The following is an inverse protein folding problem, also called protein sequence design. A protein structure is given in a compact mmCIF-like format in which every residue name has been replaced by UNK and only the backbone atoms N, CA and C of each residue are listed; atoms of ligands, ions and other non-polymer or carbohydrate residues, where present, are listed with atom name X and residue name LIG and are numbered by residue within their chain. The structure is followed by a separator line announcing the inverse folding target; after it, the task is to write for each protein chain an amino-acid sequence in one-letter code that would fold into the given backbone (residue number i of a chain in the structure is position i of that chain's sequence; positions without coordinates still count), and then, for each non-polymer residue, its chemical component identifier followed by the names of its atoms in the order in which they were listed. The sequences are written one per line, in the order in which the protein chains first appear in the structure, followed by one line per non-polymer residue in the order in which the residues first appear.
data_IF_100961401035
#
_entry.id   IF_100961401035
#
_cell.length_a   1.000
_cell.length_b   1.000
_cell.length_c   1.000
_cell.angle_alpha   90.00
_cell.angle_beta   90.00
_cell.angle_gamma   90.00
#
_symmetry.space_group_name_H-M   'P 1'
#
loop_
_entity.id
_entity.type
_entity.pdbx_description
1 polymer ?
#
# COMPACT_ATOMS: atom_id res chain seq x y z
N UNK A 1 -32.07 27.27 -74.58
CA UNK A 1 -31.50 27.31 -73.85
C UNK A 1 -31.10 27.53 -72.57
N UNK A 2 -31.61 26.79 -71.50
CA UNK A 2 -31.59 26.72 -70.46
C UNK A 2 -30.02 26.66 -69.63
N UNK A 3 -29.39 27.27 -69.00
CA UNK A 3 -27.85 27.08 -68.50
C UNK A 3 -28.27 26.96 -67.11
N UNK A 4 -27.98 25.32 -66.50
CA UNK A 4 -27.88 24.84 -65.33
C UNK A 4 -26.61 25.64 -64.73
N UNK A 5 -26.92 26.24 -63.43
CA UNK A 5 -25.97 26.78 -62.69
C UNK A 5 -25.61 25.61 -61.14
N UNK A 6 -24.49 24.89 -61.31
CA UNK A 6 -24.09 23.90 -60.90
C UNK A 6 -23.51 24.55 -59.26
N UNK A 7 -24.04 24.94 -57.85
CA UNK A 7 -23.37 25.23 -56.52
C UNK A 7 -22.75 23.84 -56.17
N UNK A 8 -21.24 24.34 -56.06
CA UNK A 8 -20.43 23.08 -55.23
C UNK A 8 -20.75 23.86 -53.93
N UNK A 9 -21.24 23.15 -52.92
CA UNK A 9 -21.04 23.68 -51.48
C UNK A 9 -19.36 23.15 -51.50
N UNK A 10 -18.35 23.75 -50.94
CA UNK A 10 -17.40 23.42 -50.21
C UNK A 10 -17.55 22.92 -48.82
N UNK A 11 -17.76 21.69 -48.44
CA UNK A 11 -18.04 21.96 -46.66
C UNK A 11 -16.51 21.44 -45.99
N UNK A 12 -16.24 22.36 -45.43
CA UNK A 12 -14.79 22.43 -44.65
C UNK A 12 -14.97 21.92 -42.88
N UNK A 13 -14.50 20.63 -43.04
CA UNK A 13 -14.34 19.68 -42.07
C UNK A 13 -13.50 20.98 -41.12
N UNK A 14 -13.97 21.25 -40.10
CA UNK A 14 -13.11 21.86 -38.86
C UNK A 14 -12.46 21.05 -38.19
N UNK A 15 -11.33 20.12 -38.21
CA UNK A 15 -10.49 19.44 -37.77
C UNK A 15 -9.97 20.51 -36.25
N UNK A 16 -10.82 20.13 -35.31
CA UNK A 16 -10.66 20.42 -33.89
C UNK A 16 -9.04 20.07 -33.37
N UNK A 17 -8.28 20.81 -32.94
CA UNK A 17 -7.09 20.33 -32.91
C UNK A 17 -7.09 19.48 -31.15
N UNK A 18 -6.95 18.35 -31.63
CA UNK A 18 -6.41 17.15 -30.48
C UNK A 18 -5.24 17.86 -29.46
N UNK A 19 -5.79 18.75 -28.08
CA UNK A 19 -4.70 18.91 -27.27
C UNK A 19 -3.91 17.80 -27.44
N UNK A 20 -2.46 17.96 -27.93
CA UNK A 20 -1.60 16.83 -27.90
C UNK A 20 -1.51 16.68 -26.01
N UNK A 21 -1.47 15.48 -25.31
CA UNK A 21 -1.38 15.62 -23.94
C UNK A 21 0.23 15.34 -23.99
N UNK A 22 1.00 16.37 -23.12
CA UNK A 22 2.36 16.01 -23.26
C UNK A 22 3.32 15.00 -23.07
N UNK A 23 3.77 14.33 -23.92
CA UNK A 23 4.46 12.91 -23.60
C UNK A 23 5.10 13.51 -22.04
N UNK A 24 4.77 12.17 -21.30
CA UNK A 24 5.95 12.01 -19.73
C UNK A 24 7.08 11.86 -20.45
N UNK A 25 8.22 12.65 -20.08
CA UNK A 25 9.57 12.09 -20.06
C UNK A 25 10.34 11.13 -19.16
N UNK A 26 9.59 11.12 -17.80
CA UNK A 26 10.07 9.86 -17.00
C UNK A 26 8.40 9.39 -16.34
N UNK A 27 9.02 8.71 -15.51
CA UNK A 27 7.82 7.58 -14.47
C UNK A 27 8.06 7.37 -13.48
N UNK A 28 7.49 7.75 -12.04
CA UNK A 28 8.52 7.32 -10.84
C UNK A 28 7.76 6.71 -9.98
N UNK A 29 8.23 5.28 -9.69
CA UNK A 29 7.31 4.74 -8.75
C UNK A 29 7.89 4.82 -6.79
N UNK A 30 7.02 5.17 -6.45
CA UNK A 30 6.86 4.93 -5.11
C UNK A 30 6.82 4.37 -4.14
N UNK A 31 7.80 3.56 -3.25
CA UNK A 31 7.60 2.28 -2.46
C UNK A 31 7.70 2.68 -1.08
N UNK A 32 6.47 2.48 -0.35
CA UNK A 32 6.26 2.95 1.07
C UNK A 32 7.35 2.62 2.15
N UNK A 33 8.15 3.65 3.11
CA UNK A 33 8.96 3.44 4.08
C UNK A 33 8.76 2.33 5.01
N UNK A 34 10.10 1.89 5.99
CA UNK A 34 9.92 1.34 6.88
C UNK A 34 10.22 -0.31 6.72
N UNK A 35 11.16 -0.22 5.73
CA UNK A 35 11.95 -1.75 5.34
C UNK A 35 13.66 -0.94 4.55
N UNK A 36 14.19 -2.24 4.69
CA UNK A 36 15.61 -1.51 4.03
C UNK A 36 15.22 -1.49 2.75
N UNK A 37 16.48 0.16 2.28
CA UNK A 37 15.93 0.79 1.14
C UNK A 37 16.48 -0.23 -0.28
N UNK A 38 17.47 -1.07 0.38
CA UNK A 38 18.22 -1.55 -0.88
C UNK A 38 17.13 -2.64 -1.41
N UNK A 39 16.85 -3.82 -0.10
CA UNK A 39 15.71 -4.77 -0.35
C UNK A 39 14.50 -4.44 -1.50
N UNK A 40 14.27 -3.24 -0.87
CA UNK A 40 12.95 -2.02 -1.62
C UNK A 40 13.35 -2.16 -3.40
N UNK A 41 14.34 -1.43 -3.49
CA UNK A 41 14.51 -1.45 -4.83
C UNK A 41 15.07 -2.62 -5.06
N UNK A 42 15.89 -3.89 -4.54
CA UNK A 42 16.02 -4.84 -5.50
C UNK A 42 14.54 -6.13 -5.85
N UNK A 43 13.62 -6.02 -4.73
CA UNK A 43 12.40 -6.37 -4.95
C UNK A 43 11.38 -5.87 -5.94
N UNK A 44 11.59 -4.69 -6.00
CA UNK A 44 10.85 -3.76 -7.01
C UNK A 44 11.31 -3.74 -8.37
N UNK A 45 12.67 -4.14 -8.71
CA UNK A 45 13.30 -4.04 -10.13
C UNK A 45 12.89 -4.51 -11.41
N UNK A 46 12.12 -5.51 -10.89
CA UNK A 46 11.27 -6.17 -12.24
C UNK A 46 10.28 -5.36 -12.53
N UNK A 47 9.34 -5.07 -11.53
CA UNK A 47 8.02 -4.04 -11.73
C UNK A 47 8.24 -2.46 -12.70
N UNK A 48 9.88 -2.07 -12.10
CA UNK A 48 10.60 -0.65 -12.74
C UNK A 48 10.99 -1.12 -14.75
N UNK A 49 11.58 -2.08 -14.82
CA UNK A 49 11.72 -2.63 -15.40
C UNK A 49 10.56 -2.89 -16.60
N UNK A 50 9.41 -3.62 -16.18
CA UNK A 50 8.45 -3.66 -16.72
C UNK A 50 7.75 -2.20 -17.23
N UNK A 51 7.66 -1.35 -16.20
CA UNK A 51 6.51 -0.30 -16.50
C UNK A 51 8.26 0.84 -17.58
N UNK A 52 9.02 0.72 -17.60
CA UNK A 52 10.12 1.32 -18.41
C UNK A 52 9.99 0.67 -19.97
N UNK A 53 9.85 -0.85 -20.12
CA UNK A 53 9.76 -1.33 -20.93
C UNK A 53 8.25 -1.12 -21.73
N UNK A 54 7.65 -0.54 -21.23
CA UNK A 54 6.17 -0.10 -22.04
C UNK A 54 6.10 0.92 -22.42
N UNK A 55 6.55 1.63 -21.41
CA UNK A 55 5.79 3.21 -21.42
C UNK A 55 6.74 3.79 -22.88
N UNK A 56 8.18 3.35 -22.69
CA UNK A 56 9.64 3.59 -23.79
C UNK A 56 10.12 4.82 -22.70
N UNK A 57 9.99 5.00 -21.77
CA UNK A 57 10.69 6.26 -20.76
C UNK A 57 11.13 6.14 -19.78
N UNK A 58 12.34 6.35 -19.51
CA UNK A 58 13.10 6.44 -18.30
C UNK A 58 12.10 5.89 -16.58
N UNK A 59 12.29 4.83 -16.13
CA UNK A 59 11.89 4.78 -14.70
C UNK A 59 13.00 4.67 -13.44
N UNK A 60 12.33 5.33 -12.35
CA UNK A 60 12.58 5.55 -11.08
C UNK A 60 12.22 5.21 -10.14
N UNK A 61 12.89 4.07 -9.25
CA UNK A 61 12.09 3.91 -8.01
C UNK A 61 12.83 4.65 -6.73
N UNK A 62 11.29 5.44 -5.91
CA UNK A 62 11.68 6.46 -4.99
C UNK A 62 11.32 5.57 -3.76
N UNK A 63 12.34 5.68 -2.73
CA UNK A 63 12.51 4.82 -1.36
C UNK A 63 12.27 5.77 -0.12
N UNK A 64 11.50 6.71 0.01
CA UNK A 64 11.30 7.59 1.51
C UNK A 64 12.05 6.77 2.84
N UNK A 65 12.10 7.83 3.54
CA UNK A 65 12.58 7.00 4.96
C UNK A 65 10.78 6.25 5.43
N UNK A 66 9.69 7.22 4.97
CA UNK A 66 9.19 7.03 5.51
C UNK A 66 7.19 6.96 4.74
N UNK A 67 6.50 6.70 4.94
CA UNK A 67 5.07 6.97 4.25
C UNK A 67 4.64 8.21 3.75
N UNK A 68 5.11 9.25 4.86
CA UNK A 68 4.87 10.68 4.49
C UNK A 68 5.81 11.39 3.53
N UNK A 69 6.76 10.39 2.93
CA UNK A 69 7.52 10.72 1.52
C UNK A 69 6.63 10.23 0.26
N UNK A 70 6.19 9.13 0.36
CA UNK A 70 5.28 8.98 -0.65
C UNK A 70 4.38 9.47 -0.81
N UNK A 71 3.56 9.70 0.42
CA UNK A 71 2.24 10.59 0.42
C UNK A 71 2.78 12.20 -0.45
N UNK A 72 3.80 12.58 -0.08
CA UNK A 72 4.13 14.03 -0.57
C UNK A 72 4.81 13.95 -1.51
N UNK A 73 5.10 13.14 -2.53
CA UNK A 73 5.66 12.76 -3.71
C UNK A 73 4.18 12.47 -4.44
N UNK A 74 3.56 11.56 -4.13
CA UNK A 74 1.97 11.68 -5.45
C UNK A 74 1.16 13.28 -4.82
N UNK A 75 1.40 13.71 -3.79
CA UNK A 75 0.85 15.07 -4.07
C UNK A 75 1.52 16.38 -4.56
N UNK A 76 2.62 16.05 -4.38
CA UNK A 76 3.39 17.49 -5.60
C UNK A 76 4.05 16.61 -6.32
N UNK A 77 3.30 15.61 -7.32
CA UNK A 77 3.55 15.10 -8.05
C UNK A 77 4.73 14.51 -8.74
N UNK A 78 5.78 14.11 -7.82
CA UNK A 78 7.15 13.70 -7.92
C UNK A 78 7.10 11.81 -7.50
N UNK A 79 5.91 11.76 -7.46
CA UNK A 79 5.50 9.96 -7.97
C UNK A 79 4.56 9.53 -8.25
N UNK A 80 4.68 9.36 -9.66
CA UNK A 80 3.27 8.73 -10.27
C UNK A 80 2.52 7.39 -10.28
N UNK A 81 3.23 6.57 -9.17
CA UNK A 81 2.70 4.98 -8.94
C UNK A 81 2.69 4.82 -7.39
N UNK A 82 1.98 4.18 -6.75
CA UNK A 82 2.52 3.68 -5.58
C UNK A 82 1.53 2.37 -5.05
N UNK A 83 1.59 1.54 -4.42
CA UNK A 83 0.85 0.87 -3.48
C UNK A 83 0.68 1.16 -2.26
N UNK A 84 -0.23 1.56 -1.61
CA UNK A 84 -0.75 2.09 -0.52
C UNK A 84 -1.14 1.50 0.52
N UNK A 85 -1.51 1.25 1.67
CA UNK A 85 -2.40 1.52 2.75
C UNK A 85 -3.23 2.30 2.80
N UNK A 86 -4.71 1.72 3.03
CA UNK A 86 -5.82 2.33 2.61
C UNK A 86 -5.62 3.73 3.48
N UNK A 87 -5.14 4.16 4.95
CA UNK A 87 -4.76 5.06 5.43
C UNK A 87 -4.07 6.01 4.89
N UNK A 88 -3.22 5.55 4.11
CA UNK A 88 -2.06 6.90 3.62
C UNK A 88 -3.03 7.18 2.47
N UNK A 89 -4.05 6.58 1.41
CA UNK A 89 -4.37 6.50 0.71
C UNK A 89 -5.43 7.97 1.34
N UNK A 90 -5.84 7.63 2.42
CA UNK A 90 -7.32 8.59 3.36
C UNK A 90 -6.44 9.73 3.30
N UNK A 91 -5.39 9.90 3.62
CA UNK A 91 -4.17 11.20 4.31
C UNK A 91 -4.35 12.01 2.45
N UNK A 92 -4.37 11.40 1.47
CA UNK A 92 -3.93 11.73 0.17
C UNK A 92 -5.61 12.46 -0.32
N UNK A 93 -6.38 11.53 -0.28
CA UNK A 93 -7.51 12.05 -0.33
C UNK A 93 -8.25 13.27 0.61
N UNK A 94 -8.12 13.31 1.56
CA UNK A 94 -8.67 14.22 2.57
C UNK A 94 -7.39 15.86 2.02
N UNK A 95 -6.17 15.26 1.76
CA UNK A 95 -5.53 16.43 1.23
C UNK A 95 -6.25 17.31 -0.06
N UNK A 96 -5.97 16.52 -0.99
CA UNK A 96 -6.34 16.52 -2.26
C UNK A 96 -7.72 15.48 -2.95
N UNK A 97 -8.65 15.14 -2.70
CA UNK A 97 -9.49 14.86 -3.51
C UNK A 97 -9.15 14.25 -4.69
N UNK A 98 -8.60 14.93 -5.62
CA UNK A 98 -8.10 14.75 -7.23
C UNK A 98 -6.76 14.55 -7.77
N UNK A 99 -5.99 14.03 -6.59
CA UNK A 99 -4.06 13.88 -6.59
C UNK A 99 -4.52 12.78 -7.47
N UNK A 100 -5.00 11.88 -6.67
CA UNK A 100 -4.26 10.27 -7.49
C UNK A 100 -5.73 9.78 -7.61
N UNK A 101 -5.67 8.78 -8.56
CA UNK A 101 -6.83 7.62 -9.25
C UNK A 101 -6.60 5.98 -8.81
N UNK A 102 -7.55 5.98 -7.78
CA UNK A 102 -7.41 4.89 -7.26
C UNK A 102 -7.41 3.43 -8.44
N UNK A 103 -6.90 2.11 -8.43
CA UNK A 103 -7.04 1.64 -9.58
C UNK A 103 -7.44 0.02 -9.43
N UNK A 104 -6.36 -0.56 -8.65
CA UNK A 104 -6.66 -1.59 -8.49
C UNK A 104 -6.34 -2.27 -7.09
N UNK A 105 -6.46 -3.28 -6.44
CA UNK A 105 -6.12 -3.87 -5.12
C UNK A 105 -5.80 -5.51 -5.26
N UNK A 106 -4.80 -5.52 -4.43
CA UNK A 106 -4.63 -7.32 -4.16
C UNK A 106 -5.52 -8.09 -3.63
N UNK A 107 -5.86 -9.52 -4.14
CA UNK A 107 -6.94 -9.96 -4.57
C UNK A 107 -6.07 -11.27 -3.76
N UNK A 108 -6.56 -11.96 -2.07
CA UNK A 108 -5.95 -12.82 -1.45
C UNK A 108 -5.97 -14.59 -2.22
N UNK A 109 -5.49 -15.21 -2.16
CA UNK A 109 -5.60 -16.85 -2.97
C UNK A 109 -6.95 -17.14 -2.57
N UNK A 110 -7.60 -17.03 -1.66
CA UNK A 110 -8.80 -17.08 -1.13
C UNK A 110 -10.19 -16.56 -1.90
N UNK A 111 -9.80 -15.50 -2.48
CA UNK A 111 -10.37 -14.53 -3.17
C UNK A 111 -10.95 -13.71 -2.19
N UNK A 112 -10.60 -13.46 -1.02
CA UNK A 112 -10.93 -11.59 -0.63
C UNK A 112 -10.12 -10.69 -0.34
N UNK A 113 -10.53 -9.95 0.06
CA UNK A 113 -9.67 -8.66 -0.31
C UNK A 113 -9.28 -8.00 0.58
N UNK A 114 -8.66 -8.86 2.04
CA UNK A 114 -8.64 -7.91 3.37
C UNK A 114 -8.04 -8.53 3.91
N UNK A 115 -7.29 -7.88 4.67
CA UNK A 115 -6.03 -8.41 6.18
C UNK A 115 -6.07 -8.14 6.88
N UNK A 116 -5.40 -8.56 8.49
CA UNK A 116 -4.91 -8.28 9.48
C UNK A 116 -3.98 -7.15 9.61
N UNK A 117 -4.49 -6.79 10.86
CA UNK A 117 -3.45 -5.97 11.74
C UNK A 117 -2.70 -7.12 13.07
N UNK A 118 -2.27 -7.86 12.56
CA UNK A 118 -1.48 -9.10 14.06
C UNK A 118 -0.60 -8.46 15.21
N UNK A 119 -1.30 -8.08 16.08
CA UNK A 119 -0.50 -8.06 17.28
C UNK A 119 0.30 -9.47 17.70
N UNK A 120 1.39 -8.95 18.02
CA UNK A 120 2.45 -10.19 17.92
C UNK A 120 3.60 -10.01 19.69
N UNK A 121 4.04 -11.07 19.86
CA UNK A 121 5.36 -10.83 21.11
C UNK A 121 6.24 -12.08 20.63
N UNK A 122 7.46 -11.94 21.46
CA UNK A 122 8.13 -13.15 21.37
C UNK A 122 7.68 -14.38 22.86
N UNK A 123 7.76 -15.58 22.10
CA UNK A 123 7.35 -16.64 22.58
C UNK A 123 7.79 -16.57 24.29
N UNK A 124 8.95 -16.58 24.26
CA UNK A 124 9.52 -16.44 25.59
C UNK A 124 9.45 -15.61 26.69
N UNK A 125 8.94 -14.04 25.86
CA UNK A 125 8.14 -13.51 26.91
C UNK A 125 7.25 -12.89 27.61
N UNK A 126 6.67 -14.67 28.18
CA UNK A 126 5.31 -14.84 28.55
C UNK A 126 4.24 -13.95 28.08
N UNK A 127 4.56 -13.27 27.06
CA UNK A 127 3.18 -12.41 26.67
C UNK A 127 2.18 -13.41 25.45
N UNK A 128 1.10 -13.29 26.06
CA UNK A 128 0.29 -14.62 25.38
C UNK A 128 -1.14 -13.71 24.87
N UNK A 129 -1.42 -12.57 25.06
CA UNK A 129 -2.57 -11.43 24.94
C UNK A 129 -2.00 -10.22 25.16
N UNK A 130 -2.93 -9.08 24.83
CA UNK A 130 -3.14 -7.91 24.87
C UNK A 130 -2.96 -7.48 26.29
N UNK A 131 -3.79 -8.29 27.05
CA UNK A 131 -3.73 -7.98 28.97
C UNK A 131 -2.73 -8.42 29.53
N UNK A 132 -1.93 -9.46 28.97
CA UNK A 132 -0.25 -10.01 29.26
C UNK A 132 0.72 -8.72 28.88
N UNK A 133 0.64 -8.09 28.02
CA UNK A 133 1.05 -6.69 27.62
C UNK A 133 1.25 -5.42 28.52
N UNK A 134 0.03 -5.77 29.42
CA UNK A 134 -0.46 -4.72 30.20
C UNK A 134 1.40 -4.33 30.87
N UNK A 135 1.63 -3.07 31.08
CA UNK A 135 2.84 -2.15 31.35
C UNK A 135 4.20 -2.70 30.95
N UNK A 136 4.00 -3.10 29.48
CA UNK A 136 5.37 -3.31 29.25
C UNK A 136 5.50 -2.21 27.37
N UNK A 137 6.11 -2.26 27.32
CA UNK A 137 6.26 -1.68 25.95
C UNK A 137 6.09 -2.33 24.68
N UNK A 138 4.78 -1.48 23.93
CA UNK A 138 4.11 -1.35 23.04
C UNK A 138 4.76 -1.01 21.60
N UNK A 139 5.10 -0.94 20.32
CA UNK A 139 5.68 -0.70 18.91
C UNK A 139 3.85 -0.81 18.00
N UNK A 140 4.08 0.20 17.41
CA UNK A 140 3.21 0.67 15.93
C UNK A 140 4.22 1.17 15.20
N UNK A 141 3.87 0.64 13.55
CA UNK A 141 4.82 0.76 12.53
C UNK A 141 4.79 2.18 12.40
N UNK A 142 3.73 2.89 11.37
CA UNK A 142 4.01 4.35 11.00
C UNK A 142 3.00 5.27 11.19
N UNK A 143 2.84 6.26 11.52
CA UNK A 143 1.44 6.90 11.68
C UNK A 143 0.79 7.32 10.41
N UNK A 144 1.27 6.93 9.17
CA UNK A 144 0.00 6.86 8.38
C UNK A 144 -0.38 5.54 7.60
N UNK A 145 0.07 4.09 8.16
CA UNK A 145 -0.25 3.26 8.29
C UNK A 145 -1.52 2.40 8.69
N UNK A 146 -2.31 1.58 7.95
CA UNK A 146 -3.85 1.35 8.20
C UNK A 146 -3.61 0.01 9.26
N UNK A 147 -2.91 -0.83 9.52
CA UNK A 147 -2.76 -1.99 10.05
C UNK A 147 -1.78 -1.84 11.51
N UNK A 148 -0.46 -0.97 10.95
CA UNK A 148 0.42 -0.51 11.72
C UNK A 148 0.10 0.48 12.51
N UNK A 149 -0.89 1.52 12.44
CA UNK A 149 -1.56 2.15 13.65
C UNK A 149 -3.13 2.68 13.39
N UNK A 150 -3.16 2.98 12.43
CA UNK A 150 -4.55 3.22 12.54
C UNK A 150 -5.97 2.75 13.26
N UNK A 151 -6.07 1.50 12.43
CA UNK A 151 -6.92 0.26 13.04
C UNK A 151 -6.09 0.16 14.77
N UNK A 152 -5.27 -0.42 14.72
CA UNK A 152 -5.36 -1.12 16.11
C UNK A 152 -4.91 -0.05 17.06
N UNK A 153 -4.69 1.37 16.60
CA UNK A 153 -4.37 2.44 17.88
C UNK A 153 -6.00 2.98 18.16
N UNK A 154 -7.00 2.91 17.09
CA UNK A 154 -8.59 2.75 17.74
C UNK A 154 -9.26 1.59 18.09
N UNK A 155 -8.76 0.44 17.58
CA UNK A 155 -9.66 -0.83 18.56
C UNK A 155 -8.95 -1.30 19.91
N UNK A 156 -7.91 -1.05 19.97
CA UNK A 156 -6.77 -1.14 21.19
C UNK A 156 -7.43 -0.02 22.42
N UNK A 157 -7.62 1.18 22.19
CA UNK A 157 -8.15 2.39 22.57
C UNK A 157 -9.40 2.04 22.95
N UNK A 158 -10.45 1.59 21.92
CA UNK A 158 -12.02 1.06 22.34
C UNK A 158 -11.92 0.41 23.35
N UNK A 159 -11.04 -0.71 23.40
CA UNK A 159 -11.16 -1.80 24.76
C UNK A 159 -10.51 -1.62 26.14
N UNK A 160 -8.74 -0.71 25.78
CA UNK A 160 -8.09 -0.87 27.01
C UNK A 160 -7.93 0.62 27.57
N UNK A 161 -8.99 1.69 27.13
CA UNK A 161 -9.04 2.90 27.25
C UNK A 161 -7.38 3.51 26.53
N UNK A 162 -6.86 4.65 26.99
CA UNK A 162 -5.61 5.35 27.26
C UNK A 162 -4.33 4.33 27.24
N UNK A 163 -3.60 4.37 25.54
CA UNK A 163 -2.73 3.16 25.53
C UNK A 163 -1.49 3.52 26.35
N UNK A 164 -0.93 4.84 26.37
CA UNK A 164 -0.26 5.61 27.59
C UNK A 164 -0.24 5.05 28.65
N UNK A 165 -1.55 5.36 28.77
CA UNK A 165 -1.39 4.82 30.37
C UNK A 165 -1.63 3.06 30.55
N UNK A 166 -1.79 1.91 29.43
CA UNK A 166 -2.09 1.10 29.37
C UNK A 166 -0.62 -0.18 29.65
N UNK A 167 0.26 0.53 28.09
CA UNK A 167 1.52 0.40 28.01
C UNK A 167 2.85 0.95 28.90
N UNK A 168 3.45 0.80 29.29
CA UNK A 168 5.01 1.64 29.86
C UNK A 168 5.18 2.76 28.90
N UNK A 169 4.68 1.65 28.00
CA UNK A 169 5.62 3.19 26.44
C UNK A 169 5.04 2.45 25.16
N UNK A 170 4.71 3.94 24.81
CA UNK A 170 4.19 3.17 23.26
C UNK A 170 5.17 4.22 22.38
N UNK A 171 5.54 3.27 21.04
CA UNK A 171 6.53 3.56 20.12
C UNK A 171 5.91 3.62 19.01
N UNK A 172 6.18 4.18 17.87
CA UNK A 172 6.33 4.09 16.59
C UNK A 172 7.70 3.74 16.22
N UNK A 173 8.09 2.29 15.21
CA UNK A 173 9.04 1.65 14.97
C UNK A 173 9.54 2.34 13.72
N UNK A 174 8.68 3.21 12.90
CA UNK A 174 9.51 3.40 11.71
C UNK A 174 9.09 2.81 10.39
N UNK A 175 8.20 1.22 10.84
CA UNK A 175 7.35 0.44 9.37
C UNK A 175 7.16 -0.63 10.26
N UNK A 176 6.58 -1.40 9.31
CA UNK A 176 6.27 -2.30 9.63
C UNK A 176 7.71 -3.82 9.97
N UNK A 177 8.56 -3.74 9.12
CA UNK A 177 9.71 -4.71 9.49
C UNK A 177 10.40 -4.40 10.54
N UNK A 178 10.79 -2.29 10.87
CA UNK A 178 11.31 -2.78 12.17
C UNK A 178 10.65 -2.99 12.82
N UNK A 179 9.02 -2.81 13.59
CA UNK A 179 8.27 -3.43 14.16
C UNK A 179 8.73 -5.02 14.79
N UNK A 180 8.60 -5.89 13.74
CA UNK A 180 9.25 -7.28 13.51
C UNK A 180 10.09 -7.08 13.88
N UNK A 181 10.84 -7.45 13.76
CA UNK A 181 12.55 -6.84 13.68
C UNK A 181 12.98 -6.86 15.42
N UNK A 182 12.55 -5.72 15.96
CA UNK A 182 12.19 -4.84 17.22
C UNK A 182 11.30 -5.49 17.93
N UNK A 183 10.89 -6.06 17.93
CA UNK A 183 10.17 -7.46 18.74
C UNK A 183 11.00 -8.34 18.82
N UNK A 184 11.09 -9.04 17.75
CA UNK A 184 12.21 -10.35 17.40
C UNK A 184 13.42 -10.40 18.67
N UNK A 185 14.27 -9.32 18.31
CA UNK A 185 15.45 -8.86 19.13
C UNK A 185 15.29 -8.30 20.78
N UNK A 186 13.76 -8.02 20.93
CA UNK A 186 13.50 -7.37 22.05
C UNK A 186 13.52 -5.92 22.43
N UNK A 187 13.71 -5.06 21.64
CA UNK A 187 13.93 -3.81 21.80
C UNK A 187 12.31 -2.89 22.42
N UNK A 188 11.22 -4.11 21.91
CA UNK A 188 10.18 -4.10 22.40
C UNK A 188 9.30 -5.09 22.96
N UNK A 189 8.46 -5.35 23.88
CA UNK A 189 7.96 -6.33 24.41
C UNK A 189 6.76 -6.86 23.54
N UNK A 190 6.18 -6.14 22.87
CA UNK A 190 5.50 -6.64 21.82
C UNK A 190 4.87 -5.19 20.78
N UNK A 191 4.34 -5.72 19.48
CA UNK A 191 3.86 -4.77 18.39
C UNK A 191 2.98 -5.30 17.59
N UNK A 192 2.10 -4.46 16.48
CA UNK A 192 1.62 -4.85 15.67
C UNK A 192 2.48 -4.28 13.87
N UNK A 193 1.86 -5.57 13.52
CA UNK A 193 1.85 -5.43 12.45
C UNK A 193 1.16 -6.23 11.06
N UNK A 194 1.23 -6.68 9.82
CA UNK A 194 0.03 -7.27 8.66
C UNK A 194 0.52 -8.70 8.43
N UNK A 195 -0.53 -9.25 8.09
CA UNK A 195 -1.03 -10.48 7.02
C UNK A 195 -2.29 -11.06 7.10
N UNK A 196 -2.25 -11.36 5.77
CA UNK A 196 -3.98 -11.57 5.43
C UNK A 196 -4.28 -12.79 6.03
N UNK A 197 -3.79 -13.58 7.26
CA UNK A 197 -3.89 -14.53 8.24
C UNK A 197 -4.40 -15.28 7.26
N UNK A 198 -4.09 -16.15 6.14
CA UNK A 198 -4.29 -17.27 5.42
C UNK A 198 -2.62 -17.99 5.32
N UNK A 199 -3.16 -19.41 5.50
CA UNK A 199 -1.75 -20.38 5.83
C UNK A 199 -1.40 -20.21 7.27
N UNK A 200 -0.26 -20.79 7.49
CA UNK A 200 0.00 -21.07 8.82
C UNK A 200 1.21 -19.98 9.20
N UNK A 201 0.85 -19.09 10.70
CA UNK A 201 1.55 -18.66 11.62
C UNK A 201 3.05 -18.84 11.10
N UNK A 202 3.43 -20.04 11.65
CA UNK A 202 4.44 -20.17 11.36
C UNK A 202 5.45 -20.27 9.85
N UNK A 203 4.86 -19.67 9.03
CA UNK A 203 5.59 -19.45 7.63
C UNK A 203 4.85 -18.24 7.36
N UNK A 204 4.71 -17.20 8.36
CA UNK A 204 4.54 -15.85 8.19
C UNK A 204 3.11 -15.53 7.10
N UNK A 205 2.12 -16.58 7.27
CA UNK A 205 0.89 -16.37 6.79
C UNK A 205 1.13 -16.65 5.13
N UNK A 206 0.44 -16.41 4.07
CA UNK A 206 0.49 -16.82 2.77
C UNK A 206 1.01 -15.11 2.11
N UNK A 207 0.66 -13.49 2.40
CA UNK A 207 1.06 -12.68 2.72
C UNK A 207 1.09 -11.78 3.48
N UNK A 208 2.12 -10.54 3.48
CA UNK A 208 2.09 -9.55 4.60
C UNK A 208 3.78 -9.17 4.93
N UNK A 209 3.84 -8.41 5.74
CA UNK A 209 5.04 -8.14 6.32
C UNK A 209 5.62 -9.59 7.28
N UNK A 210 4.61 -10.59 7.47
CA UNK A 210 5.72 -11.36 8.05
C UNK A 210 6.01 -12.24 7.16
N UNK A 211 5.18 -12.62 6.21
CA UNK A 211 5.80 -13.15 5.05
C UNK A 211 7.31 -12.92 4.38
N UNK A 212 7.38 -11.37 4.28
CA UNK A 212 8.42 -10.90 3.39
C UNK A 212 9.53 -10.78 4.44
N UNK A 213 9.34 -10.52 6.30
CA UNK A 213 10.73 -10.83 6.66
C UNK A 213 11.09 -11.85 7.29
N UNK A 214 9.70 -13.22 6.67
CA UNK A 214 10.40 -14.62 7.13
C UNK A 214 11.10 -15.27 5.51
N UNK A 215 10.91 -14.89 4.48
CA UNK A 215 11.41 -14.90 3.20
C UNK A 215 12.62 -14.29 3.32
N UNK A 216 12.90 -13.32 3.53
CA UNK A 216 14.00 -12.79 3.90
C UNK A 216 15.08 -12.92 5.32
N UNK A 217 14.74 -13.74 5.92
CA UNK A 217 15.41 -14.68 6.81
C UNK A 217 15.81 -13.46 7.79
N UNK A 218 15.06 -12.63 8.15
CA UNK A 218 15.14 -11.37 9.08
C UNK A 218 14.29 -11.81 10.74
N UNK A 219 13.44 -12.53 10.58
CA UNK A 219 13.23 -13.31 11.79
C UNK A 219 12.61 -14.70 11.58
N UNK A 220 12.66 -15.28 13.02
CA UNK A 220 12.30 -17.25 13.06
C UNK A 220 11.09 -16.80 13.29
N UNK A 221 9.85 -17.24 12.63
CA UNK A 221 8.17 -17.07 13.25
C UNK A 221 7.85 -18.14 14.10
N UNK A 222 8.89 -19.29 14.53
CA UNK A 222 8.59 -20.25 15.29
C UNK A 222 9.24 -19.50 16.96
N UNK A 223 9.60 -18.27 16.55
CA UNK A 223 10.38 -17.39 17.82
C UNK A 223 9.01 -16.51 18.22
N UNK A 224 7.87 -16.09 17.29
CA UNK A 224 6.82 -15.09 18.03
C UNK A 224 5.68 -15.95 18.37
N UNK A 225 4.62 -15.09 18.63
CA UNK A 225 3.18 -15.69 18.85
C UNK A 225 2.18 -14.48 18.76
N UNK A 226 1.14 -14.78 18.13
CA UNK A 226 0.15 -13.98 17.82
C UNK A 226 -0.50 -13.97 19.23
N UNK A 227 -0.66 -12.54 19.17
CA UNK A 227 -1.35 -12.60 20.77
C UNK A 227 -2.89 -11.47 20.48
N UNK A 228 -2.72 -11.24 19.13
CA UNK A 228 -4.18 -10.06 18.95
C UNK A 228 -4.44 -10.03 17.14
N UNK A 229 -5.37 -10.11 16.93
CA UNK A 229 -5.83 -9.65 15.63
C UNK A 229 -7.10 -8.63 15.45
N UNK A 230 -6.67 -7.56 14.54
CA UNK A 230 -8.27 -6.59 14.41
C UNK A 230 -9.19 -7.44 13.61
N UNK A 231 -10.26 -6.54 13.37
CA UNK A 231 -11.00 -6.73 12.73
C UNK A 231 -10.66 -6.73 11.24
N UNK A 232 -11.58 -7.75 9.71
CA UNK A 232 -10.76 -7.21 8.71
C UNK A 232 -10.79 -5.91 8.16
N UNK A 233 -9.54 -5.60 7.78
CA UNK A 233 -9.12 -4.17 6.75
C UNK A 233 -9.10 -4.86 5.30
N UNK A 234 -9.97 -3.27 4.47
CA UNK A 234 -10.00 -3.73 3.46
C UNK A 234 -8.16 -3.82 2.48
N UNK A 235 -7.71 -4.32 1.80
CA UNK A 235 -6.37 -4.67 1.08
C UNK A 235 -6.24 -3.12 0.02
N UNK A 236 -5.03 -2.74 0.68
CA UNK A 236 -4.70 -1.09 -0.17
C UNK A 236 -5.07 -0.79 -1.52
N UNK A 237 -4.87 0.03 -1.65
CA UNK A 237 -4.85 0.35 -3.28
C UNK A 237 -3.53 0.47 -3.73
N UNK A 238 -3.62 0.07 -5.39
CA UNK A 238 -2.52 1.05 -6.10
C UNK A 238 -3.26 1.84 -6.61
N UNK A 239 -2.39 3.27 -6.75
CA UNK A 239 -2.94 4.25 -7.40
C UNK A 239 -1.64 4.76 -8.31
N UNK A 240 -2.34 5.93 -9.15
CA UNK A 240 -1.73 6.17 -10.20
C UNK A 240 -2.03 8.15 -10.01
N UNK A 241 -0.87 8.59 -10.16
CA UNK A 241 -1.11 10.00 -10.30
C UNK A 241 -2.44 10.22 -11.60
N UNK A 242 -3.59 11.39 -10.64
CA UNK A 242 -4.53 11.80 -11.64
C UNK A 242 -4.15 12.59 -12.94
N UNK A 243 -3.32 13.35 -12.81
CA UNK A 243 -2.75 14.48 -13.60
C UNK A 243 -2.18 13.33 -15.09
N UNK A 244 -1.47 12.37 -14.81
CA UNK A 244 -1.00 11.66 -16.07
C UNK A 244 -1.78 11.51 -16.97
N UNK A 245 -1.31 11.40 -18.29
CA UNK A 245 -1.84 10.84 -19.22
C UNK A 245 -2.36 9.48 -19.34
N UNK A 246 -4.28 9.49 -20.26
CA UNK A 246 -4.81 8.50 -19.65
C UNK A 246 -4.20 7.19 -20.50
N UNK A 247 -3.56 7.55 -21.43
CA UNK A 247 -3.18 5.88 -22.47
C UNK A 247 -1.89 5.15 -21.44
N UNK A 248 -0.50 6.43 -20.30
CA UNK A 248 0.02 5.99 -19.17
C UNK A 248 -0.59 5.48 -18.35
N UNK A 249 -1.62 5.82 -17.53
CA UNK A 249 -2.60 5.04 -16.55
C UNK A 249 -2.71 4.14 -16.98
N UNK A 250 -3.76 3.80 -18.06
CA UNK A 250 -4.56 2.75 -18.40
C UNK A 250 -3.16 1.65 -18.81
N UNK A 251 -1.82 1.77 -19.52
CA UNK A 251 -0.84 0.78 -19.82
C UNK A 251 -0.26 0.71 -18.31
N UNK A 252 0.23 0.83 -17.09
CA UNK A 252 0.28 0.67 -16.04
C UNK A 252 -0.25 0.13 -15.34
N UNK A 253 -1.60 0.42 -15.39
CA UNK A 253 -3.04 -0.40 -14.66
C UNK A 253 -3.15 -2.07 -14.97
N UNK A 254 -3.22 -2.00 -16.93
CA UNK A 254 -3.25 -3.64 -17.67
C UNK A 254 -2.23 -4.35 -17.10
N UNK A 255 -0.70 -3.56 -17.21
CA UNK A 255 0.39 -4.31 -16.68
C UNK A 255 0.52 -4.88 -15.65
N UNK A 256 -0.15 -3.85 -14.54
CA UNK A 256 -0.12 -4.45 -12.55
C UNK A 256 -1.63 -5.63 -12.54
N UNK A 257 -2.26 -5.70 -13.45
CA UNK A 257 -3.73 -6.67 -13.63
C UNK A 257 -3.17 -7.72 -14.31
N UNK A 258 -2.64 -7.74 -15.08
CA UNK A 258 -2.37 -9.14 -16.26
C UNK A 258 -1.02 -9.93 -15.21
N UNK A 259 -0.13 -8.86 -14.20
CA UNK A 259 1.00 -9.75 -13.75
C UNK A 259 1.00 -11.14 -12.98
N UNK A 260 0.02 -11.70 -12.47
CA UNK A 260 -0.46 -13.01 -11.95
C UNK A 260 -0.27 -14.02 -13.08
N UNK A 261 -0.25 -13.50 -14.49
CA UNK A 261 -0.57 -14.16 -15.71
C UNK A 261 1.12 -14.36 -16.40
N UNK A 262 1.38 -13.50 -16.21
CA UNK A 262 2.30 -12.87 -17.21
C UNK A 262 4.05 -12.69 -16.42
N UNK A 263 4.16 -12.59 -15.13
CA UNK A 263 5.41 -12.66 -14.32
C UNK A 263 4.96 -12.86 -13.00
N UNK A 264 4.84 -14.08 -12.33
CA UNK A 264 4.35 -14.41 -11.02
C UNK A 264 5.25 -14.36 -10.02
N UNK A 265 6.94 -14.25 -10.84
CA UNK A 265 7.81 -13.57 -9.28
C UNK A 265 7.71 -12.30 -9.20
N UNK A 266 7.43 -11.18 -10.53
CA UNK A 266 7.47 -10.06 -10.47
C UNK A 266 6.13 -9.83 -9.40
N UNK A 267 4.92 -9.99 -9.57
CA UNK A 267 3.71 -10.28 -8.80
C UNK A 267 3.94 -10.67 -7.66
N UNK A 268 4.26 -11.59 -6.96
CA UNK A 268 4.90 -12.21 -5.65
C UNK A 268 5.34 -10.74 -5.05
N UNK A 269 6.67 -10.04 -5.79
CA UNK A 269 7.34 -8.82 -4.76
C UNK A 269 6.28 -8.06 -4.93
N UNK A 270 5.33 -7.58 -5.42
CA UNK A 270 4.62 -6.74 -5.95
C UNK A 270 3.82 -6.88 -5.11
N UNK A 271 2.89 -8.15 -4.71
CA UNK A 271 2.05 -7.86 -3.59
C UNK A 271 2.48 -8.33 -2.13
N UNK A 272 4.05 -8.25 -2.12
CA UNK A 272 4.22 -9.02 -0.58
C UNK A 272 3.98 -10.60 0.06
N UNK A 273 3.63 -11.11 -1.26
CA UNK A 273 3.57 -13.05 -0.88
C UNK A 273 2.34 -13.16 -2.21
N UNK A 274 2.36 -14.21 -1.67
CA UNK A 274 1.09 -14.88 -2.46
C UNK A 274 -0.54 -14.26 -2.62
N UNK A 275 -0.57 -14.49 -3.75
CA UNK A 275 -1.93 -13.78 -4.13
C UNK A 275 -2.47 -14.28 -5.55
N UNK A 276 -3.83 -14.15 -5.57
CA UNK A 276 -4.28 -14.83 -6.77
C UNK A 276 -4.78 -13.66 -7.46
N UNK A 277 -4.72 -12.44 -7.26
CA UNK A 277 -5.27 -11.91 -8.98
C UNK A 277 -4.68 -10.13 -7.98
N UNK A 278 -4.37 -9.03 -9.08
CA UNK A 278 -5.08 -7.77 -9.23
C UNK A 278 -6.36 -7.20 -9.74
N UNK A 279 -7.17 -7.12 -8.59
CA UNK A 279 -8.44 -6.73 -8.77
C UNK A 279 -8.65 -5.44 -9.04
N UNK A 280 -9.69 -4.49 -10.01
CA UNK A 280 -10.27 -3.05 -9.46
C UNK A 280 -10.74 -2.74 -8.35
N UNK A 281 -10.36 -1.79 -7.94
CA UNK A 281 -11.42 -0.94 -7.02
C UNK A 281 -11.72 0.51 -7.28
N UNK A 282 -12.16 1.11 -6.22
CA UNK A 282 -13.16 2.26 -6.43
C UNK A 282 -12.96 3.10 -5.15
N UNK A 283 -12.89 4.33 -5.07
CA UNK A 283 -12.59 5.31 -3.63
C UNK A 283 -13.75 4.53 -2.91
N UNK A 284 -15.09 4.50 -3.38
CA UNK A 284 -16.04 3.85 -2.43
C UNK A 284 -15.67 2.66 -1.24
N UNK A 285 -14.88 1.61 -1.72
CA UNK A 285 -13.99 0.54 -1.19
C UNK A 285 -13.31 0.95 -0.10
N UNK A 286 -12.91 2.47 0.10
CA UNK A 286 -11.97 2.87 1.16
C UNK A 286 -12.61 4.17 2.44
N UNK A 287 -14.47 3.99 2.15
CA UNK A 287 -14.52 5.06 2.60
C UNK A 287 -14.47 5.08 4.18
N UNK A 288 -15.02 3.76 4.62
CA UNK A 288 -14.62 3.51 6.14
C UNK A 288 -13.25 4.03 6.74
N UNK A 289 -12.37 3.53 6.32
CA UNK A 289 -10.67 3.77 6.56
C UNK A 289 -10.96 5.43 5.95
N UNK A 290 -11.61 6.52 5.23
CA UNK A 290 -11.37 7.54 5.37
C UNK A 290 -12.17 8.18 6.52
N UNK A 291 -12.98 7.64 6.60
CA UNK A 291 -13.99 8.40 7.99
C UNK A 291 -13.68 7.84 9.33
N UNK A 292 -12.62 6.59 9.49
CA UNK A 292 -11.76 6.70 10.16
C UNK A 292 -10.78 7.77 10.74
N UNK A 293 -9.96 7.85 9.73
CA UNK A 293 -9.02 9.15 9.94
C UNK A 293 -9.24 10.31 9.60
N UNK A 294 -10.45 10.56 9.58
CA UNK A 294 -11.16 12.03 9.32
C UNK A 294 -11.05 11.87 11.26
N UNK A 295 -11.77 10.94 11.98
CA UNK A 295 -11.72 11.03 13.14
C UNK A 295 -10.74 11.15 14.50
N UNK A 296 -9.74 10.24 13.60
CA UNK A 296 -8.54 10.42 14.24
C UNK A 296 -7.85 11.91 14.20
N UNK A 297 -7.57 12.56 12.99
CA UNK A 297 -7.30 13.89 12.24
C UNK A 297 -8.01 15.09 13.33
N UNK A 298 -9.42 14.84 14.15
CA UNK A 298 -10.06 16.00 14.49
C UNK A 298 -11.03 16.50 13.18
N UNK A 299 -11.49 15.95 12.55
CA UNK A 299 -12.18 16.22 11.50
C UNK A 299 -13.64 16.67 11.05
#
# INVERSE_FOLDING_TARGET
MKKLLAVLAATTVLASPALAQDAIKEFNIGILGGENAQDRLASNECFRAKVEAALGVPVKIFTPADYDGVIQGLLGGTIDFAGLGASAYAKIYLTDPAAVDVKLTTQNVDGSTGYYSIGFARKDSGITSIETAKGKSFAFADPNSTSGYLVPAAELTATYGKLEEFFSEVKMSGGHEQTIVGVSNGDFASGVSWADGLGNWEDGYTNGAFRKAADAGLVDMSNLVEIWRSKLIPNGPYVVRASLPTDVKDTVTAMVADMWETDKECAYALAAGDAKDFIPVTHADFEGVIAARKLQEGM
#
